data_IF_196933009680
#
_entry.id   IF_196933009680
#
_cell.length_a   1.000
_cell.length_b   1.000
_cell.length_c   1.000
_cell.angle_alpha   90.00
_cell.angle_beta   90.00
_cell.angle_gamma   90.00
#
_symmetry.space_group_name_H-M   'P 1'
#
loop_
_entity.id
_entity.type
_entity.pdbx_description
1 polymer ?
#
# COMPACT_ATOMS: atom_id res chain seq x y z
N UNK A 1 6.55 8.11 -5.96
CA UNK A 1 7.50 6.99 -5.94
C UNK A 1 8.49 6.93 -6.49
N UNK A 2 8.41 7.37 -8.10
CA UNK A 2 9.88 7.15 -8.97
C UNK A 2 10.89 8.01 -8.48
N UNK A 3 10.92 8.96 -7.33
CA UNK A 3 12.09 9.71 -6.73
C UNK A 3 12.54 8.67 -5.86
N UNK A 4 12.10 7.17 -5.73
CA UNK A 4 12.52 6.39 -4.75
C UNK A 4 13.63 5.00 -5.45
N UNK A 5 13.23 5.18 -6.82
CA UNK A 5 13.34 4.32 -7.74
C UNK A 5 15.30 3.66 -7.49
N UNK A 6 15.71 4.71 -7.23
CA UNK A 6 17.11 4.48 -6.89
C UNK A 6 17.70 3.88 -5.04
N UNK A 7 16.69 4.33 -4.66
CA UNK A 7 17.22 3.90 -3.25
C UNK A 7 16.93 2.61 -2.95
N UNK A 8 18.07 1.52 -2.47
CA UNK A 8 18.27 0.46 -2.17
C UNK A 8 17.34 -0.18 -1.55
N UNK A 9 17.05 0.59 -0.23
CA UNK A 9 15.91 -0.42 0.80
C UNK A 9 14.61 -0.17 -0.33
N UNK A 10 14.08 0.81 -1.18
CA UNK A 10 12.94 0.94 -1.49
C UNK A 10 12.86 -0.18 -2.47
N UNK A 11 13.81 -0.70 -3.61
CA UNK A 11 14.18 -1.70 -4.29
C UNK A 11 14.00 -2.98 -3.62
N UNK A 12 14.66 -3.19 -2.31
CA UNK A 12 14.71 -4.64 -1.83
C UNK A 12 13.20 -5.14 -1.73
N UNK A 13 13.03 -3.71 -0.64
CA UNK A 13 11.22 -4.03 -0.38
C UNK A 13 10.34 -4.37 -1.48
N UNK A 14 10.35 -3.57 -2.35
CA UNK A 14 9.42 -4.03 -3.26
C UNK A 14 9.80 -5.45 -4.44
N UNK A 15 10.86 -5.49 -4.63
CA UNK A 15 11.32 -7.34 -5.44
C UNK A 15 10.72 -8.06 -4.04
N UNK A 16 11.02 -7.98 -3.02
CA UNK A 16 10.34 -9.40 -2.04
C UNK A 16 8.87 -9.19 -2.09
N UNK A 17 8.17 -8.35 -1.83
CA UNK A 17 6.51 -8.00 -2.52
C UNK A 17 6.32 -8.34 -3.59
N UNK A 18 7.32 -8.39 -4.58
CA UNK A 18 6.30 -8.88 -5.90
C UNK A 18 7.06 -10.34 -5.74
N UNK A 19 7.84 -10.45 -5.19
CA UNK A 19 8.30 -12.39 -5.27
C UNK A 19 7.46 -12.81 -4.38
N UNK A 20 6.75 -12.45 -3.24
CA UNK A 20 5.82 -12.62 -2.09
C UNK A 20 4.26 -12.77 -2.51
N UNK A 21 4.12 -11.98 -4.01
CA UNK A 21 2.66 -11.71 -4.19
C UNK A 21 2.46 -13.19 -5.56
N UNK A 22 3.97 -13.91 -5.80
CA UNK A 22 3.68 -15.07 -6.57
C UNK A 22 2.97 -16.33 -5.81
N UNK A 23 3.79 -16.49 -4.49
CA UNK A 23 3.49 -17.88 -3.74
C UNK A 23 2.66 -16.92 -2.60
N UNK A 24 2.03 -16.21 -2.01
CA UNK A 24 0.94 -15.55 -1.30
C UNK A 24 -0.23 -15.70 -1.86
N UNK A 25 -1.36 -16.52 -1.65
CA UNK A 25 -2.56 -16.19 -2.50
C UNK A 25 -3.23 -15.18 -1.19
N UNK A 26 -3.02 -14.91 -0.34
CA UNK A 26 -3.80 -14.12 1.15
C UNK A 26 -3.07 -12.66 0.50
N UNK A 27 -1.78 -12.56 0.86
CA UNK A 27 -1.65 -11.01 0.01
C UNK A 27 -1.90 -10.71 -1.34
N UNK A 28 -2.14 -11.67 -2.27
CA UNK A 28 -2.31 -11.07 -3.75
C UNK A 28 -4.48 -11.05 -3.66
N UNK A 29 -4.69 -11.48 -2.72
CA UNK A 29 -6.32 -11.76 -2.48
C UNK A 29 -6.40 -10.12 -2.26
N UNK A 30 -5.36 -9.92 -1.21
CA UNK A 30 -5.64 -8.52 -0.44
C UNK A 30 -5.02 -7.07 -1.27
N UNK A 31 -4.79 -7.30 -2.13
CA UNK A 31 -4.08 -6.60 -2.88
C UNK A 31 -5.15 -6.28 -4.35
N UNK A 32 -5.66 -7.94 -4.53
CA UNK A 32 -7.05 -7.37 -5.54
C UNK A 32 -8.25 -6.90 -5.17
N UNK A 33 -8.31 -7.15 -3.90
CA UNK A 33 -9.44 -6.52 -3.14
C UNK A 33 -8.93 -4.95 -3.41
N UNK A 34 -8.39 -4.67 -2.95
CA UNK A 34 -8.04 -3.20 -3.21
C UNK A 34 -7.57 -2.44 -4.36
N UNK A 35 -7.25 -3.15 -5.18
CA UNK A 35 -7.49 -2.70 -6.90
C UNK A 35 -8.92 -2.76 -7.07
N UNK A 36 -9.50 -3.43 -6.59
CA UNK A 36 -11.28 -3.63 -6.82
C UNK A 36 -11.76 -1.98 -6.20
N UNK A 37 -10.99 -1.93 -5.11
CA UNK A 37 -12.12 -0.66 -4.61
C UNK A 37 -11.36 0.49 -5.08
N UNK A 38 -10.13 0.41 -5.46
CA UNK A 38 -9.85 1.50 -6.15
C UNK A 38 -10.62 2.17 -7.36
N UNK A 39 -10.34 0.97 -7.93
CA UNK A 39 -10.86 1.06 -9.42
C UNK A 39 -12.54 1.46 -9.79
N UNK A 40 -13.30 0.44 -8.54
CA UNK A 40 -14.82 1.38 -8.22
C UNK A 40 -15.33 2.68 -8.04
N UNK A 41 -13.78 3.72 -7.52
CA UNK A 41 -14.15 4.88 -7.71
C UNK A 41 -13.93 5.76 -8.65
N UNK A 42 -12.88 5.07 -9.83
CA UNK A 42 -12.32 5.71 -10.90
C UNK A 42 -13.40 5.30 -12.20
N UNK A 43 -13.73 4.17 -12.16
CA UNK A 43 -14.54 3.82 -13.49
C UNK A 43 -15.99 3.86 -13.22
N UNK A 44 -16.90 4.18 -14.34
CA UNK A 44 -18.33 4.34 -14.34
C UNK A 44 -18.51 2.74 -13.67
N UNK A 45 -19.60 2.70 -13.41
CA UNK A 45 -20.53 1.67 -12.60
C UNK A 45 -21.22 0.31 -13.87
N UNK A 46 -21.29 1.53 -14.97
CA UNK A 46 -21.64 0.07 -16.44
C UNK A 46 -20.30 -0.08 -17.08
N UNK A 47 -19.54 0.22 -16.94
CA UNK A 47 -17.97 -0.21 -17.48
C UNK A 47 -17.17 -0.66 -16.69
N UNK A 48 -17.12 -2.00 -16.36
CA UNK A 48 -16.33 -2.45 -15.20
C UNK A 48 -15.26 -2.38 -15.72
N UNK A 49 -13.85 -2.68 -14.52
CA UNK A 49 -12.68 -2.00 -15.15
C UNK A 49 -11.90 -3.69 -16.28
N UNK A 50 -11.70 -2.91 -17.06
CA UNK A 50 -10.15 -3.74 -17.58
C UNK A 50 -9.39 -4.46 -17.28
N UNK A 51 -9.10 -5.57 -17.75
CA UNK A 51 -7.93 -6.46 -17.08
C UNK A 51 -6.21 -5.56 -17.37
N UNK A 52 -6.20 -4.85 -18.04
CA UNK A 52 -5.33 -3.23 -18.29
C UNK A 52 -5.33 -2.61 -17.21
N UNK A 53 -6.77 -1.66 -16.94
CA UNK A 53 -6.52 -1.03 -15.72
C UNK A 53 -6.32 -1.80 -14.66
N UNK A 54 -6.64 -3.05 -14.55
CA UNK A 54 -6.65 -3.78 -12.83
C UNK A 54 -4.84 -3.78 -12.62
N UNK A 55 -4.42 -4.37 -14.04
CA UNK A 55 -3.03 -4.45 -13.83
C UNK A 55 -2.24 -3.35 -13.58
N UNK A 56 -2.38 -1.98 -14.05
CA UNK A 56 -1.82 -0.55 -13.74
C UNK A 56 -2.17 -0.18 -12.29
N UNK A 57 -3.38 -1.08 -12.06
CA UNK A 57 -3.37 -0.33 -10.81
C UNK A 57 -2.52 -1.19 -9.75
N UNK A 58 -2.51 -2.48 -10.06
CA UNK A 58 -1.79 -3.41 -9.22
C UNK A 58 -0.41 -2.99 -8.79
N UNK A 59 -0.23 -2.66 -10.31
CA UNK A 59 1.23 -1.85 -10.36
C UNK A 59 1.36 -0.58 -9.37
N UNK A 60 0.80 -0.04 -9.47
CA UNK A 60 0.89 1.32 -8.95
C UNK A 60 0.93 0.99 -7.04
N UNK A 61 -0.15 0.10 -6.74
CA UNK A 61 -0.27 -0.23 -5.31
C UNK A 61 1.03 -0.82 -4.94
N UNK A 62 1.51 -1.75 -6.18
CA UNK A 62 3.15 -2.46 -5.42
C UNK A 62 4.16 -1.53 -5.19
N UNK A 63 3.78 -0.71 -6.18
CA UNK A 63 4.84 0.72 -6.29
C UNK A 63 4.74 1.30 -5.14
N UNK A 64 3.91 2.10 -4.36
CA UNK A 64 3.46 2.42 -3.01
C UNK A 64 3.81 1.66 -1.58
N UNK A 65 3.15 0.49 -1.94
CA UNK A 65 3.22 -0.47 -0.70
C UNK A 65 4.72 -0.41 0.25
N UNK A 66 6.34 -0.35 -0.71
CA UNK A 66 7.37 -0.06 0.38
C UNK A 66 7.17 1.02 1.48
N UNK A 67 6.57 2.29 1.59
CA UNK A 67 6.28 3.54 2.03
C UNK A 67 5.42 2.79 3.12
N UNK A 68 4.39 2.14 3.03
CA UNK A 68 3.55 1.57 4.44
C UNK A 68 4.58 0.19 4.54
N UNK A 69 5.29 -0.24 3.78
CA UNK A 69 6.27 -1.35 4.75
C UNK A 69 6.96 -1.16 5.66
N UNK A 70 8.34 -0.21 5.41
CA UNK A 70 9.33 0.37 6.04
C UNK A 70 9.72 1.72 5.86
N UNK A 71 9.21 3.13 5.69
CA UNK A 71 9.98 4.06 5.37
C UNK A 71 10.39 4.55 6.10
N UNK A 72 10.53 4.36 7.40
CA UNK A 72 12.47 4.66 8.40
C UNK A 72 13.43 4.22 7.11
N UNK A 73 13.66 2.86 6.95
CA UNK A 73 14.65 2.03 6.25
C UNK A 73 15.17 3.46 5.04
N UNK A 74 13.90 3.76 4.39
CA UNK A 74 14.03 5.00 3.28
C UNK A 74 14.19 5.58 3.10
N UNK A 75 13.44 6.28 4.34
CA UNK A 75 14.07 7.85 4.63
C UNK A 75 15.30 7.75 5.88
N UNK A 76 15.66 6.99 6.36
CA UNK A 76 16.92 7.14 7.35
C UNK A 76 16.70 7.51 8.66
N UNK A 77 14.96 7.22 8.84
CA UNK A 77 14.15 8.06 10.02
C UNK A 77 14.01 6.92 11.35
N UNK A 78 14.45 6.95 12.34
CA UNK A 78 13.76 6.05 13.78
C UNK A 78 12.66 5.28 13.38
N UNK A 79 11.77 6.11 13.12
CA UNK A 79 10.26 6.06 13.12
C UNK A 79 9.48 6.54 11.70
N UNK A 80 8.39 6.09 11.64
CA UNK A 80 7.46 6.50 10.62
C UNK A 80 5.87 6.28 10.83
N UNK A 81 4.90 7.38 10.48
CA UNK A 81 3.75 6.88 10.37
C UNK A 81 3.29 7.33 9.29
N UNK A 82 2.57 6.62 8.62
CA UNK A 82 1.33 6.99 7.05
C UNK A 82 0.31 7.49 7.34
N UNK A 83 0.14 8.57 7.17
CA UNK A 83 -1.43 9.11 7.37
C UNK A 83 -2.13 9.05 6.37
N UNK A 84 -3.48 8.79 6.25
CA UNK A 84 -4.26 8.38 5.51
C UNK A 84 -6.00 8.88 6.00
N UNK A 85 -6.57 9.17 5.22
CA UNK A 85 -8.18 9.27 5.13
C UNK A 85 -9.14 8.00 5.33
N UNK A 86 -8.83 6.97 5.22
CA UNK A 86 -9.42 5.80 4.88
C UNK A 86 -8.52 4.27 5.25
N UNK A 87 -9.43 3.44 5.68
CA UNK A 87 -8.75 2.44 6.02
C UNK A 87 -8.35 1.57 4.77
N UNK A 88 -7.17 0.94 4.42
CA UNK A 88 -6.84 0.03 3.50
C UNK A 88 -7.22 -1.38 3.95
N UNK A 89 -7.57 -2.10 2.86
CA UNK A 89 -7.45 -3.54 3.17
C UNK A 89 -5.80 -4.22 3.71
N UNK A 90 -4.66 -3.46 2.49
CA UNK A 90 -3.84 -3.79 2.44
C UNK A 90 -2.80 -2.93 3.91
N UNK A 91 -3.35 -1.82 4.55
CA UNK A 91 -2.63 -1.14 5.60
C UNK A 91 -3.27 -2.13 7.22
N UNK A 92 -4.43 -2.89 7.35
CA UNK A 92 -4.91 -3.95 8.10
C UNK A 92 -4.03 -4.96 7.95
N UNK A 93 -3.86 -5.93 6.81
CA UNK A 93 -3.23 -6.86 6.83
C UNK A 93 -1.80 -6.62 7.38
N UNK A 94 -1.12 -5.23 6.98
CA UNK A 94 0.23 -5.20 6.79
C UNK A 94 0.94 -4.36 8.72
N UNK A 95 -0.05 -4.21 9.36
CA UNK A 95 0.03 -3.91 10.81
C UNK A 95 -1.33 -4.72 11.80
N UNK A 96 -1.50 -5.84 11.30
CA UNK A 96 -2.14 -6.73 11.99
C UNK A 96 -1.00 -7.60 12.39
N UNK A 97 -1.76 -8.33 13.77
CA UNK A 97 -0.55 -9.43 14.64
C UNK A 97 -0.92 -10.65 13.39
N UNK A 98 0.55 -11.37 13.53
CA UNK A 98 0.67 -13.03 13.03
C UNK A 98 1.80 -12.42 11.68
N UNK A 99 1.70 -13.52 11.38
CA UNK A 99 2.68 -14.47 10.31
C UNK A 99 2.09 -14.15 9.19
N UNK A 100 3.13 -13.77 8.24
CA UNK A 100 3.56 -13.04 6.42
C UNK A 100 3.92 -12.16 6.31
N UNK A 101 3.73 -11.13 5.36
CA UNK A 101 4.64 -9.87 5.28
C UNK A 101 3.99 -9.04 6.09
N UNK A 102 4.74 -7.69 7.01
CA UNK A 102 4.23 -7.07 7.88
C UNK A 102 5.08 -6.02 8.09
N UNK A 103 4.77 -4.55 8.24
CA UNK A 103 5.56 -3.59 8.72
C UNK A 103 6.63 -3.49 9.38
N UNK A 104 7.61 -3.22 9.23
CA UNK A 104 8.48 -3.06 10.17
C UNK A 104 8.12 -1.92 11.49
N UNK A 105 8.88 -2.86 12.75
CA UNK A 105 8.51 -2.70 13.96
C UNK A 105 8.20 -0.75 13.93
N UNK A 106 9.18 -0.07 13.41
CA UNK A 106 9.14 1.35 13.49
C UNK A 106 8.21 2.16 12.32
N UNK A 107 7.59 1.43 11.69
CA UNK A 107 6.46 1.78 10.98
C UNK A 107 4.87 1.45 11.54
N UNK A 108 4.40 2.72 11.07
CA UNK A 108 3.23 2.36 11.58
C UNK A 108 2.40 3.28 10.80
N UNK A 109 0.86 3.23 11.00
CA UNK A 109 -0.42 3.56 9.80
C UNK A 109 -1.34 4.14 11.12
N UNK A 110 -1.79 5.60 10.70
CA UNK A 110 -3.06 6.42 10.97
C UNK A 110 -4.17 6.83 10.53
N UNK A 111 -5.37 6.64 10.62
CA UNK A 111 -6.50 6.90 9.93
C UNK A 111 -6.61 8.17 10.70
N UNK A 112 -6.88 9.68 10.00
CA UNK A 112 -6.82 11.04 9.72
C UNK A 112 -8.38 11.43 9.48
N UNK A 113 -8.53 12.40 9.82
CA UNK A 113 -10.08 12.32 9.70
C UNK A 113 -10.75 14.00 9.99
N UNK A 114 -10.80 14.76 9.31
CA UNK A 114 -11.37 16.45 9.86
C UNK A 114 -11.74 16.83 10.87
N UNK A 115 -11.69 17.38 11.67
CA UNK A 115 -12.44 17.38 12.88
C UNK A 115 -13.74 18.00 12.74
N UNK A 116 -13.97 18.48 11.50
CA UNK A 116 -15.51 19.12 10.99
C UNK A 116 -15.22 20.85 11.37
N UNK A 117 -14.27 21.16 11.77
CA UNK A 117 -13.78 22.59 11.50
C UNK A 117 -13.58 23.40 10.08
N UNK A 118 -13.65 24.44 9.98
CA UNK A 118 -14.11 25.21 8.86
C UNK A 118 -11.88 25.70 8.65
N UNK A 119 -11.90 25.29 7.44
CA UNK A 119 -10.10 25.68 7.42
C UNK A 119 -10.19 26.85 7.27
N UNK A 120 -9.14 27.44 8.11
CA UNK A 120 -8.93 28.66 8.28
C UNK A 120 -8.15 29.76 7.25
#
# INVERSE_FOLDING_TARGET
MSEFQSNEAYRELHADLLTRLKDDEDLRAVCQDLVRRFLSTKVGPRQGATATQEQVCMDYICAEAPLFLDTPAILGVPSSLNCYHQSLPLAEMLYARGSGLRASRNQGHAIVTPDGSPAE
#
